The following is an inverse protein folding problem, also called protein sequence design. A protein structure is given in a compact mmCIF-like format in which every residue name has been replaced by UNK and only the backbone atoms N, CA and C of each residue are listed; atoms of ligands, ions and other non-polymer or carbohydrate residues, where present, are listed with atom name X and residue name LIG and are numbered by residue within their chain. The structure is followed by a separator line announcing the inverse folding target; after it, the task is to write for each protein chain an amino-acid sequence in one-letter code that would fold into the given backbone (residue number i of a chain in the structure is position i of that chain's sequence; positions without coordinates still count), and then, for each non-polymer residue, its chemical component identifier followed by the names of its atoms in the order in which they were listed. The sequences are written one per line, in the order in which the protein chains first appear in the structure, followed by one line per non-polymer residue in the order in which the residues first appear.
data_IF_806415332907
#
_entry.id   IF_806415332907
#
_cell.length_a   1.000
_cell.length_b   1.000
_cell.length_c   1.000
_cell.angle_alpha   90.00
_cell.angle_beta   90.00
_cell.angle_gamma   90.00
#
_symmetry.space_group_name_H-M   'P 1'
#
loop_
_entity.id
_entity.type
_entity.pdbx_description
1 polymer ?
#
# COMPACT_ATOMS: atom_id res chain seq x y z
N UNK A 1 9.23 2.78 17.51
CA UNK A 1 9.12 4.17 16.86
C UNK A 1 7.49 4.06 15.89
N UNK A 2 6.49 5.33 16.28
CA UNK A 2 5.46 5.03 15.09
C UNK A 2 6.03 6.05 14.30
N UNK A 3 5.79 5.80 12.67
CA UNK A 3 5.99 6.74 12.06
C UNK A 3 4.50 7.69 11.51
N UNK A 4 4.84 8.77 12.56
CA UNK A 4 3.31 9.43 11.92
C UNK A 4 3.89 10.65 11.15
N UNK A 5 3.71 9.92 9.61
CA UNK A 5 3.70 10.87 8.39
C UNK A 5 3.12 11.35 7.47
N UNK A 6 1.94 12.34 7.59
CA UNK A 6 0.89 12.51 7.18
C UNK A 6 1.37 13.65 5.83
N UNK A 7 2.66 14.30 6.21
CA UNK A 7 3.83 14.67 4.89
C UNK A 7 4.74 13.66 4.68
N UNK A 8 4.61 14.11 3.44
CA UNK A 8 5.59 13.18 2.62
C UNK A 8 7.45 13.61 3.10
N UNK A 9 7.98 12.63 2.64
CA UNK A 9 9.83 12.57 2.75
C UNK A 9 9.88 13.65 2.12
N UNK A 10 11.07 14.20 2.39
CA UNK A 10 11.63 15.14 1.12
C UNK A 10 12.03 14.80 0.09
N UNK A 11 11.60 15.53 -0.94
CA UNK A 11 11.20 14.60 -2.22
C UNK A 11 10.87 13.69 -2.77
N UNK A 12 9.92 12.76 -2.02
CA UNK A 12 9.28 11.63 -2.15
C UNK A 12 7.85 12.33 -2.53
N UNK A 13 7.22 12.21 -3.98
CA UNK A 13 5.39 12.34 -3.89
C UNK A 13 4.94 12.07 -3.16
N UNK A 14 5.10 10.55 -2.37
CA UNK A 14 3.91 10.14 -1.71
C UNK A 14 3.97 9.92 0.30
N UNK A 15 3.15 10.07 0.46
CA UNK A 15 2.83 10.02 1.95
C UNK A 15 2.82 8.65 2.51
N UNK A 16 3.37 8.87 3.25
CA UNK A 16 2.62 7.39 4.44
C UNK A 16 1.45 7.04 4.50
N UNK A 17 1.00 5.84 4.00
CA UNK A 17 -0.48 5.61 3.92
C UNK A 17 -1.08 5.58 5.18
N UNK A 18 -0.46 5.45 6.27
CA UNK A 18 -1.04 4.63 7.60
C UNK A 18 0.36 5.06 8.38
N UNK A 19 0.01 4.95 9.90
CA UNK A 19 0.78 4.87 10.98
C UNK A 19 1.60 3.83 11.40
N UNK A 20 2.59 3.55 11.72
CA UNK A 20 2.61 1.97 12.25
C UNK A 20 4.22 1.68 12.13
N UNK A 21 4.27 0.75 12.60
CA UNK A 21 5.90 -0.18 12.28
C UNK A 21 5.61 -0.77 10.84
N UNK A 22 6.74 -0.23 9.77
CA UNK A 22 7.07 -1.44 8.68
C UNK A 22 7.65 -2.23 8.91
N UNK A 23 7.26 -3.47 9.22
CA UNK A 23 7.05 -4.80 9.21
C UNK A 23 8.04 -5.80 7.79
N UNK A 24 6.87 -6.08 7.07
CA UNK A 24 7.38 -6.60 5.85
C UNK A 24 7.59 -5.87 4.68
N UNK A 25 8.73 -5.85 4.26
CA UNK A 25 9.24 -4.89 3.40
C UNK A 25 9.28 -5.27 1.65
N UNK A 26 9.42 -4.52 0.86
CA UNK A 26 9.02 -4.86 -0.48
C UNK A 26 10.70 -5.99 -0.97
N UNK A 27 10.02 -6.79 -1.30
CA UNK A 27 10.97 -7.83 -2.09
C UNK A 27 11.63 -8.47 -0.86
N UNK A 28 10.43 -9.19 0.17
CA UNK A 28 11.40 -9.92 1.46
C UNK A 28 11.01 -10.87 1.39
N UNK A 29 12.01 -11.91 1.35
CA UNK A 29 11.77 -13.63 0.92
C UNK A 29 11.68 -14.54 2.49
N UNK A 30 11.65 -13.76 3.08
CA UNK A 30 11.19 -14.53 4.44
C UNK A 30 9.91 -14.82 4.97
N UNK A 31 9.99 -15.77 5.38
CA UNK A 31 8.60 -16.43 5.71
C UNK A 31 7.50 -15.89 6.19
N UNK A 32 6.19 -15.16 5.98
CA UNK A 32 5.41 -16.09 5.77
C UNK A 32 5.78 -16.46 3.71
N UNK A 33 6.28 -15.72 3.02
CA UNK A 33 7.08 -15.18 1.85
C UNK A 33 8.14 -16.32 1.19
N UNK A 34 8.95 -16.38 -0.06
CA UNK A 34 10.01 -16.90 -0.20
C UNK A 34 10.63 -16.73 -1.23
N UNK A 35 11.93 -16.76 -1.57
CA UNK A 35 12.49 -16.13 -2.80
C UNK A 35 12.45 -16.33 -3.88
N UNK A 36 11.23 -16.86 -4.38
CA UNK A 36 10.23 -17.68 -5.87
C UNK A 36 9.32 -16.53 -5.65
N UNK A 37 8.85 -16.09 -4.63
CA UNK A 37 7.61 -15.39 -4.10
C UNK A 37 7.98 -14.15 -3.38
N UNK A 38 8.57 -13.54 -3.24
CA UNK A 38 8.96 -12.67 -2.49
C UNK A 38 8.26 -11.51 -1.91
N UNK A 39 7.68 -10.86 -0.95
CA UNK A 39 6.59 -9.61 -1.09
C UNK A 39 6.48 -8.51 -2.07
N UNK A 40 5.45 -8.30 -2.42
CA UNK A 40 5.22 -7.46 -3.57
C UNK A 40 5.20 -5.95 -2.86
N UNK A 41 5.04 -5.59 -2.08
CA UNK A 41 4.06 -4.56 -0.96
C UNK A 41 4.96 -4.14 -0.19
N UNK A 42 4.58 -3.83 0.83
CA UNK A 42 5.15 -3.33 2.07
C UNK A 42 3.74 -3.44 3.30
N UNK A 43 4.60 -3.50 4.02
CA UNK A 43 2.96 -3.71 5.62
C UNK A 43 3.51 -2.29 6.79
N UNK A 44 2.63 -1.97 7.00
CA UNK A 44 2.77 -1.17 8.28
C UNK A 44 1.47 -1.70 9.07
N UNK A 45 2.30 -2.17 10.64
CA UNK A 45 1.34 -2.80 11.38
C UNK A 45 1.02 -2.03 12.54
N UNK A 46 -0.37 -1.86 12.56
CA UNK A 46 -0.90 -1.42 13.85
C UNK A 46 -0.41 -1.50 14.87
N UNK A 47 -0.49 -0.47 15.88
CA UNK A 47 -0.34 -0.87 17.50
C UNK A 47 -1.92 -0.75 18.12
N UNK A 48 -3.08 -1.26 17.45
CA UNK A 48 -4.31 -0.94 17.74
C UNK A 48 -5.29 -2.04 17.21
N UNK A 49 -5.95 -2.04 17.77
CA UNK A 49 -7.25 -2.83 17.68
C UNK A 49 -7.90 -2.72 15.44
N UNK A 50 -7.97 -3.60 15.22
CA UNK A 50 -8.60 -3.46 13.95
C UNK A 50 -9.78 -2.25 13.99
N UNK A 51 -9.69 -1.42 12.98
CA UNK A 51 -11.00 -0.79 12.75
C UNK A 51 -10.40 0.90 13.23
N UNK A 52 -9.46 0.72 13.86
CA UNK A 52 -8.75 2.05 14.62
C UNK A 52 -7.86 2.83 13.89
N UNK A 53 -6.38 2.17 13.40
CA UNK A 53 -5.44 3.35 12.41
C UNK A 53 -6.43 3.33 11.10
N UNK A 54 -6.28 4.95 11.12
CA UNK A 54 -6.53 5.19 9.86
C UNK A 54 -5.80 4.91 8.53
N UNK A 55 -6.28 4.88 7.28
CA UNK A 55 -5.21 4.59 5.63
C UNK A 55 -5.87 5.73 4.97
N UNK A 56 -4.88 6.44 4.57
CA UNK A 56 -5.10 7.71 3.77
C UNK A 56 -4.45 6.86 2.37
N UNK A 57 -4.87 8.02 1.15
CA UNK A 57 -4.79 8.09 -0.02
C UNK A 57 -3.41 8.62 -0.24
N UNK A 58 -1.99 7.90 -0.65
CA UNK A 58 -0.89 7.80 -0.63
C UNK A 58 -0.37 9.42 -1.65
N UNK A 59 -1.58 9.56 -2.71
CA UNK A 59 -0.75 10.35 -3.50
C UNK A 59 -2.28 11.20 -4.31
N UNK A 60 -2.65 11.88 -4.76
CA UNK A 60 -3.70 12.00 -6.05
C UNK A 60 -3.82 11.20 -6.85
N UNK A 61 -5.72 10.52 -6.90
CA UNK A 61 -5.49 9.48 -8.11
C UNK A 61 -7.17 9.40 -8.47
N UNK A 62 -7.14 8.26 -8.97
CA UNK A 62 -8.71 7.70 -9.24
C UNK A 62 -9.13 6.57 -8.54
N UNK A 63 -9.66 6.62 -7.90
CA UNK A 63 -10.09 5.48 -6.98
C UNK A 63 -11.20 4.70 -7.38
N UNK A 64 -10.92 3.20 -7.49
CA UNK A 64 -11.68 1.78 -7.68
C UNK A 64 -11.68 1.33 -6.49
N UNK A 65 -13.15 0.65 -6.10
CA UNK A 65 -13.36 -0.84 -5.55
C UNK A 65 -14.53 -1.17 -6.36
N UNK A 66 -13.83 -2.44 -6.61
CA UNK A 66 -14.57 -3.40 -7.26
C UNK A 66 -15.94 -4.18 -6.61
N UNK A 67 -17.06 -4.43 -6.93
CA UNK A 67 -18.11 -4.79 -6.62
C UNK A 67 -17.89 -5.89 -5.58
N UNK A 68 -16.59 -6.65 -5.61
CA UNK A 68 -16.71 -8.36 -4.76
C UNK A 68 -15.60 -7.82 -3.99
N UNK A 69 -14.79 -6.66 -3.89
CA UNK A 69 -14.06 -5.98 -3.05
C UNK A 69 -14.41 -6.28 -1.25
N UNK A 70 -14.36 -6.86 -0.25
CA UNK A 70 -14.26 -6.68 0.86
C UNK A 70 -13.60 -5.80 1.93
N UNK A 71 -11.97 -5.97 1.59
CA UNK A 71 -11.13 -5.35 2.33
C UNK A 71 -10.19 -4.20 1.51
N UNK A 72 -10.31 -4.11 0.27
CA UNK A 72 -9.52 -4.25 -1.00
C UNK A 72 -9.29 -2.62 -1.65
N UNK A 73 -8.89 -1.56 -1.93
CA UNK A 73 -9.06 -0.23 -2.50
C UNK A 73 -8.07 -0.26 -3.70
N UNK A 74 -8.25 0.50 -4.84
CA UNK A 74 -7.30 0.50 -5.74
C UNK A 74 -7.27 1.65 -6.37
N UNK A 75 -6.34 2.46 -6.94
CA UNK A 75 -6.24 4.13 -7.42
C UNK A 75 -5.10 3.55 -8.33
N UNK A 76 -5.72 4.48 -9.44
CA UNK A 76 -5.09 4.83 -10.82
C UNK A 76 -4.32 6.60 -10.10
N UNK A 77 -3.10 6.14 -10.93
CA UNK A 77 -2.05 7.38 -11.16
C UNK A 77 -1.66 7.30 -13.03
N UNK A 78 -2.60 7.91 -13.72
CA UNK A 78 -2.75 8.72 -14.88
C UNK A 78 -0.73 8.87 -15.50
N UNK A 79 0.05 9.53 -14.73
CA UNK A 79 1.23 9.76 -14.80
C UNK A 79 2.13 9.55 -13.39
N UNK A 80 2.74 8.46 -13.55
CA UNK A 80 3.74 8.59 -12.68
C UNK A 80 4.95 9.82 -12.53
N UNK A 81 4.80 10.09 -11.00
CA UNK A 81 5.51 11.23 -10.78
C UNK A 81 7.12 10.98 -10.90
N UNK A 82 7.41 9.95 -11.37
CA UNK A 82 8.64 9.50 -11.14
C UNK A 82 9.40 9.08 -12.47
N UNK A 83 8.04 8.91 -13.54
CA UNK A 83 8.50 8.35 -14.79
C UNK A 83 7.57 8.73 -15.45
N UNK A 84 7.01 10.11 -15.91
CA UNK A 84 6.34 10.45 -16.90
C UNK A 84 5.48 9.78 -17.54
N UNK A 85 4.37 9.45 -18.25
CA UNK A 85 3.95 8.64 -19.32
C UNK A 85 3.67 7.27 -19.09
N UNK A 86 3.88 7.04 -17.64
CA UNK A 86 3.67 5.95 -17.03
C UNK A 86 2.45 6.28 -16.52
N UNK A 87 0.85 4.95 -16.53
CA UNK A 87 0.04 4.51 -15.48
C UNK A 87 0.98 3.61 -14.76
N UNK A 88 0.42 3.85 -13.19
CA UNK A 88 0.96 3.11 -11.94
C UNK A 88 -0.38 2.79 -10.86
N UNK A 89 -0.83 2.21 -9.95
CA UNK A 89 -2.03 1.62 -9.29
C UNK A 89 -1.26 1.61 -8.15
N UNK A 90 -1.88 2.52 -7.02
CA UNK A 90 -1.68 2.36 -5.84
C UNK A 90 -2.79 1.40 -4.77
N UNK A 91 -2.25 0.12 -4.59
CA UNK A 91 -3.19 -0.88 -4.08
C UNK A 91 -3.25 -0.80 -2.33
N UNK A 92 -4.34 -0.85 -1.39
CA UNK A 92 -4.78 -0.84 -0.29
C UNK A 92 -5.22 -2.21 0.49
N UNK A 93 -5.00 -2.94 1.05
CA UNK A 93 -5.67 -3.91 1.47
C UNK A 93 -5.49 -4.25 3.23
N UNK A 94 -6.28 -4.98 3.71
CA UNK A 94 -6.59 -5.56 5.16
C UNK A 94 -7.62 -4.81 5.79
N UNK A 95 -8.10 -3.57 4.74
CA UNK A 95 -9.27 -3.16 5.23
C UNK A 95 -10.39 -3.20 5.99
N UNK A 96 -10.43 -4.76 6.51
CA UNK A 96 -11.86 -5.08 7.20
C UNK A 96 -11.25 -6.20 8.43
N UNK A 97 -12.36 -6.25 9.50
CA UNK A 97 -12.41 -7.49 10.73
C UNK A 97 -12.15 -9.02 9.68
N UNK A 98 -11.91 -9.74 10.35
CA UNK A 98 -11.82 -11.19 10.54
C UNK A 98 -13.40 -11.84 9.99
N UNK A 99 -13.83 -11.29 10.04
CA UNK A 99 -15.72 -11.88 10.10
C UNK A 99 -15.78 -10.91 8.17
N UNK A 100 -14.63 -10.29 8.08
CA UNK A 100 -14.73 -9.65 6.64
C UNK A 100 -15.58 -8.50 6.41
N UNK A 101 -16.49 -7.53 7.93
CA UNK A 101 -17.15 -6.67 8.23
C UNK A 101 -15.92 -5.01 7.40
N UNK A 102 -16.30 -4.57 6.43
CA UNK A 102 -15.15 -3.45 5.77
C UNK A 102 -14.79 -2.33 6.60
N UNK A 103 -13.71 -1.90 6.82
CA UNK A 103 -13.48 -0.71 7.33
C UNK A 103 -13.17 0.52 6.20
N UNK A 104 -13.85 0.12 5.23
CA UNK A 104 -13.58 0.74 3.90
C UNK A 104 -14.72 2.36 4.27
N UNK A 105 -14.40 3.77 4.09
CA UNK A 105 -15.10 4.61 4.12
C UNK A 105 -16.44 4.72 3.40
N UNK A 106 -17.45 4.94 3.77
CA UNK A 106 -18.96 4.70 3.07
C UNK A 106 -19.55 5.81 1.72
N UNK A 107 -18.21 6.95 1.84
CA UNK A 107 -17.84 7.55 0.88
C UNK A 107 -17.57 6.73 -0.74
N UNK A 108 -17.12 5.34 -0.44
CA UNK A 108 -16.18 4.77 -1.08
C UNK A 108 -16.84 3.15 -1.58
N UNK A 109 -18.28 2.79 -1.53
CA UNK A 109 -19.16 1.89 -1.59
C UNK A 109 -18.38 0.85 -2.51
N UNK A 110 -18.79 -0.07 -2.55
CA UNK A 110 -18.42 -1.48 -3.98
C UNK A 110 -19.24 -1.06 -4.75
N UNK A 111 -18.44 -1.23 -5.79
CA UNK A 111 -18.52 -0.04 -7.20
C UNK A 111 -18.06 1.10 -7.54
N UNK A 112 -17.74 1.53 -6.79
CA UNK A 112 -17.07 2.91 -7.05
C UNK A 112 -15.81 2.30 -8.06
N UNK A 113 -15.79 3.36 -9.21
CA UNK A 113 -15.18 3.68 -10.19
C UNK A 113 -14.49 4.98 -10.77
N UNK A 114 -12.80 5.05 -10.74
CA UNK A 114 -12.20 6.46 -11.36
C UNK A 114 -12.81 7.32 -10.29
N UNK A 115 -13.29 7.38 -9.17
CA UNK A 115 -13.32 8.59 -8.45
C UNK A 115 -12.28 9.14 -7.97
N UNK A 116 -12.01 10.44 -8.51
CA UNK A 116 -10.80 11.65 -8.01
C UNK A 116 -10.59 11.31 -6.46
N UNK A 117 -9.40 11.16 -5.91
CA UNK A 117 -9.57 11.90 -4.22
C UNK A 117 -7.83 12.09 -4.43
N UNK A 118 -7.93 13.25 -3.40
CA UNK A 118 -6.85 14.10 -3.03
C UNK A 118 -5.83 13.33 -2.43
N UNK A 119 -4.75 13.43 -1.86
CA UNK A 119 -3.47 12.80 -1.14
C UNK A 119 -3.95 13.31 0.11
N UNK A 120 -3.89 12.22 0.78
CA UNK A 120 -4.46 12.69 2.45
C UNK A 120 -5.73 12.12 2.65
N UNK A 121 -6.36 12.22 1.44
CA UNK A 121 -7.94 11.76 1.61
C UNK A 121 -7.96 10.73 2.58
N UNK A 122 -8.68 10.80 3.54
CA UNK A 122 -9.21 9.48 4.15
C UNK A 122 -9.64 7.79 3.12
N UNK A 123 -9.38 6.99 3.44
CA UNK A 123 -10.05 5.91 2.77
C UNK A 123 -10.72 5.09 3.67
N UNK A 124 -10.48 4.75 4.82
CA UNK A 124 -10.49 3.52 5.81
C UNK A 124 -9.79 3.63 6.97
N UNK A 125 -9.71 2.42 7.20
CA UNK A 125 -8.70 1.81 8.40
C UNK A 125 -8.40 0.51 8.73
N UNK A 126 -7.11 0.61 8.79
CA UNK A 126 -6.43 -0.67 9.05
C UNK A 126 -7.71 -1.86 9.83
N UNK A 127 -7.20 -3.45 9.15
CA UNK A 127 -7.86 -5.01 10.12
C UNK A 127 -6.98 -5.17 9.65
N UNK A 128 -7.72 -6.68 10.19
CA UNK A 128 -6.93 -7.67 10.19
C UNK A 128 -7.66 -9.29 8.93
N UNK A 129 -8.53 -8.69 7.74
CA UNK A 129 -8.87 -9.67 7.22
C UNK A 129 -7.76 -10.64 6.49
N UNK A 130 -7.90 -11.30 6.75
CA UNK A 130 -6.69 -12.31 5.39
C UNK A 130 -7.70 -13.26 4.50
N UNK A 131 -8.70 -12.99 3.86
CA UNK A 131 -9.40 -13.76 3.23
C UNK A 131 -10.23 -14.67 3.38
N UNK A 132 -9.76 -15.92 2.95
CA UNK A 132 -10.27 -17.54 3.48
C UNK A 132 -9.62 -18.06 4.05
N UNK A 133 -8.12 -17.44 4.07
CA UNK A 133 -6.89 -18.15 4.79
C UNK A 133 -7.56 -18.55 6.27
N UNK A 134 -7.15 -19.65 7.16
CA UNK A 134 -7.48 -19.74 8.19
C UNK A 134 -6.54 -19.27 9.13
N UNK A 135 -5.15 -18.56 9.10
CA UNK A 135 -3.87 -18.18 9.48
C UNK A 135 -4.74 -16.46 9.97
N UNK A 136 -4.62 -16.50 11.16
CA UNK A 136 -4.62 -15.07 12.02
C UNK A 136 -3.48 -14.17 11.59
N UNK A 137 -3.91 -12.99 10.99
CA UNK A 137 -2.58 -12.03 10.51
C UNK A 137 -2.89 -10.94 12.04
N UNK A 138 -1.61 -9.79 12.01
CA UNK A 138 -2.25 -8.75 12.44
C UNK A 138 -2.61 -7.67 12.08
N UNK A 139 -2.86 -6.74 12.62
CA UNK A 139 -3.54 -5.35 12.33
C UNK A 139 -2.29 -4.88 11.28
N UNK A 140 -3.11 -4.07 10.24
CA UNK A 140 -1.83 -4.39 9.23
C UNK A 140 -2.61 -3.59 8.14
N UNK A 141 -2.27 -2.73 7.70
CA UNK A 141 -2.08 -2.05 6.12
C UNK A 141 -0.99 -3.07 5.33
N UNK A 142 -1.77 -3.60 3.81
CA UNK A 142 -0.83 -4.17 3.35
C UNK A 142 -0.91 -3.19 1.96
N UNK A 143 0.59 -2.41 1.48
CA UNK A 143 0.38 -1.05 0.26
C UNK A 143 1.39 -1.79 -0.43
N UNK A 144 0.88 -1.49 -1.47
CA UNK A 144 1.69 -1.77 -3.13
C UNK A 144 1.56 -0.93 -3.68
N UNK A 145 2.24 -1.27 -5.12
CA UNK A 145 2.82 0.19 -6.38
C UNK A 145 2.67 -0.89 -7.03
N UNK A 146 1.00 -0.91 -8.16
CA UNK A 146 1.03 -1.98 -9.34
C UNK A 146 1.21 -1.50 -10.67
N UNK A 147 2.11 -2.40 -11.54
CA UNK A 147 1.77 -1.79 -13.30
C UNK A 147 0.28 -1.96 -13.40
N UNK A 148 0.48 -0.89 -14.47
CA UNK A 148 -0.72 -0.89 -15.94
C UNK A 148 0.03 -1.90 -16.41
N UNK A 149 -1.29 -2.82 -17.34
CA UNK A 149 -1.50 -3.97 -18.26
C UNK A 149 -1.58 -2.95 -19.65
N UNK A 150 -0.83 -1.51 -20.11
CA UNK A 150 -1.09 -0.91 -21.21
C UNK A 150 -1.84 -0.68 -21.68
N UNK A 151 -3.12 -0.49 -21.47
CA UNK A 151 -4.53 -0.42 -21.87
C UNK A 151 -5.33 0.64 -20.57
N UNK A 152 -4.55 0.66 -19.63
CA UNK A 152 -5.48 1.54 -18.47
C UNK A 152 -5.94 0.42 -17.50
N UNK A 153 -5.59 -0.83 -17.36
CA UNK A 153 -5.81 -2.04 -16.32
C UNK A 153 -4.74 -2.30 -15.11
N UNK A 154 -5.20 -1.96 -13.89
CA UNK A 154 -4.26 -2.53 -12.85
C UNK A 154 -3.84 -4.65 -13.50
N UNK A 155 -2.61 -4.94 -13.48
CA UNK A 155 -2.03 -5.89 -13.28
C UNK A 155 -2.80 -6.68 -11.88
N UNK A 156 -1.85 -8.03 -11.81
CA UNK A 156 -2.48 -8.65 -10.92
C UNK A 156 -1.25 -8.78 -9.52
N UNK A 157 -1.70 -8.23 -8.31
CA UNK A 157 -0.88 -7.70 -7.59
C UNK A 157 0.09 -8.93 -6.67
N UNK A 158 -0.47 -9.81 -6.56
CA UNK A 158 0.14 -11.15 -6.19
C UNK A 158 1.08 -11.80 -6.92
N UNK A 159 1.36 -11.44 -8.19
CA UNK A 159 2.52 -11.84 -9.20
C UNK A 159 3.53 -10.39 -8.40
N UNK A 160 5.23 -10.69 -8.29
CA UNK A 160 6.03 -9.81 -7.80
C UNK A 160 6.19 -9.11 -9.09
N UNK A 161 6.49 -9.62 -10.32
CA UNK A 161 7.12 -8.58 -11.98
C UNK A 161 5.94 -7.44 -12.23
N UNK A 162 5.04 -7.69 -11.41
CA UNK A 162 3.61 -6.78 -11.16
C UNK A 162 3.96 -5.66 -10.36
N UNK A 163 4.76 -5.16 -9.66
CA UNK A 163 4.90 -4.61 -8.58
C UNK A 163 6.21 -3.38 -8.94
N UNK A 164 5.93 -2.12 -8.21
CA UNK A 164 7.00 -1.51 -7.98
C UNK A 164 7.60 -1.62 -6.71
N UNK A 165 9.03 -1.02 -6.50
CA UNK A 165 9.27 -1.00 -4.93
C UNK A 165 9.00 0.57 -4.73
N UNK A 166 8.44 0.63 -3.49
CA UNK A 166 7.58 1.87 -2.96
C UNK A 166 9.03 2.87 -2.49
N UNK A 167 9.89 2.49 -2.52
CA UNK A 167 11.17 2.94 -1.53
C UNK A 167 11.56 4.92 -2.71
N UNK A 168 11.35 4.73 -3.87
CA UNK A 168 11.62 5.97 -4.40
C UNK A 168 10.40 7.40 -4.24
N UNK A 169 8.80 6.01 -3.72
CA UNK A 169 7.65 7.01 -3.92
C UNK A 169 7.39 7.44 -1.84
N UNK A 170 7.90 7.04 -1.64
CA UNK A 170 8.20 7.09 -0.04
C UNK A 170 8.84 7.90 0.35
N UNK A 171 10.10 7.78 -0.17
CA UNK A 171 11.49 8.68 0.30
C UNK A 171 12.30 7.82 1.52
N UNK A 172 11.36 6.54 1.63
CA UNK A 172 11.40 5.81 3.10
C UNK A 172 12.32 4.68 2.13
N UNK A 173 13.62 4.45 2.59
CA UNK A 173 13.98 2.74 2.18
C UNK A 173 13.37 1.64 2.82
N UNK A 174 12.67 1.22 1.80
CA UNK A 174 11.48 0.03 2.44
C UNK A 174 11.74 -0.78 1.24
N UNK A 175 13.01 -1.04 0.55
CA UNK A 175 13.13 -2.59 -0.15
C UNK A 175 13.88 -3.52 0.77
N UNK A 176 13.88 -4.72 1.04
CA UNK A 176 14.78 -5.84 2.16
C UNK A 176 16.36 -5.78 1.77
N UNK A 177 16.30 -5.65 0.53
CA UNK A 177 17.85 -5.02 -0.23
C UNK A 177 18.90 -4.39 0.75
N UNK A 178 18.40 -3.45 1.03
CA UNK A 178 18.77 -2.16 1.48
C UNK A 178 17.97 -1.21 2.40
N UNK A 179 16.86 -1.62 3.04
CA UNK A 179 16.56 -1.12 3.73
C UNK A 179 17.06 -0.78 5.39
N UNK A 180 17.26 0.24 6.12
CA UNK A 180 17.86 0.61 7.05
C UNK A 180 17.21 -0.30 8.40
N UNK A 181 18.26 -0.22 9.52
CA UNK A 181 17.15 -1.12 10.41
C UNK A 181 16.22 -0.61 11.05
N UNK A 182 16.29 0.77 10.73
CA UNK A 182 14.88 1.85 11.44
C UNK A 182 14.64 2.37 10.02
N UNK A 183 13.27 2.51 9.74
CA UNK A 183 12.24 3.16 8.67
C UNK A 183 12.25 4.54 8.96
N UNK A 184 12.64 5.48 8.16
CA UNK A 184 12.45 6.67 8.07
C UNK A 184 13.08 7.56 6.65
N UNK A 185 12.86 8.72 6.68
CA UNK A 185 13.00 9.33 5.46
C UNK A 185 14.33 9.53 5.34
N UNK A 186 15.11 9.62 4.19
CA UNK A 186 16.33 9.11 3.46
C UNK A 186 16.84 9.93 2.56
N UNK A 187 17.37 10.59 2.17
CA UNK A 187 17.90 11.32 0.52
C UNK A 187 18.45 9.90 -0.20
N UNK A 188 18.65 8.48 -0.03
CA UNK A 188 18.93 7.04 -0.82
C UNK A 188 17.79 6.25 -0.41
N UNK A 189 16.97 6.54 -0.86
CA UNK A 189 15.54 5.16 -0.83
C UNK A 189 15.91 4.04 -1.28
N UNK A 190 16.69 4.27 -2.37
CA UNK A 190 16.80 3.38 -3.06
C UNK A 190 17.95 2.26 -3.13
N UNK A 191 18.15 1.38 -3.85
CA UNK A 191 19.28 0.36 -3.42
C UNK A 191 20.58 0.47 -4.27
N UNK A 192 20.34 1.87 -4.98
CA UNK A 192 21.33 2.31 -6.19
C UNK A 192 22.42 2.84 -4.91
N UNK A 193 23.85 2.79 -5.23
CA UNK A 193 24.67 3.54 -4.73
C UNK A 193 25.16 4.68 -5.75
#
# INVERSE_FOLDING_TARGET
MITEQREACPGAPFILPSDGFIGLLYADPRGPYSSNNPHQGIDIFSNTDPGITPVYAAFDGYLTREESWRSSLIMRIPDDPLQPGRTIWLYYTHLADREGNDFIEDAFPPGTRELFVEQGTLLGYTGDYNGTSPRTIWTHLHFSIVKDDGNGRFLNELEFDNTLDPSPYLGIAVNYQCAAPTAGCTAQPTCEN
#
